data_IF_427267582455
#
_entry.id   IF_427267582455
#
_cell.length_a   1.000
_cell.length_b   1.000
_cell.length_c   1.000
_cell.angle_alpha   90.00
_cell.angle_beta   90.00
_cell.angle_gamma   90.00
#
_symmetry.space_group_name_H-M   'P 1'
#
loop_
_entity.id
_entity.type
_entity.pdbx_description
1 polymer ?
#
# COMPACT_ATOMS: atom_id res chain seq x y z
N UNK A 1 45.42 11.00 -60.91
CA UNK A 1 44.14 11.19 -61.22
C UNK A 1 42.97 10.48 -60.66
N UNK A 2 41.74 11.17 -59.87
CA UNK A 2 40.68 10.99 -58.91
C UNK A 2 39.84 10.66 -59.84
N UNK A 3 38.98 9.75 -60.34
CA UNK A 3 37.86 9.95 -60.37
C UNK A 3 36.57 8.71 -60.15
N UNK A 4 36.49 8.08 -58.77
CA UNK A 4 35.05 7.54 -59.31
C UNK A 4 33.81 7.95 -58.10
N UNK A 5 32.61 8.56 -58.49
CA UNK A 5 31.86 8.51 -58.00
C UNK A 5 31.17 7.32 -57.09
N UNK A 6 30.83 7.83 -56.03
CA UNK A 6 29.53 7.36 -55.09
C UNK A 6 28.86 8.39 -54.09
N UNK A 7 28.07 9.29 -53.97
CA UNK A 7 26.49 8.75 -54.30
C UNK A 7 26.42 8.20 -52.58
N UNK A 8 25.07 9.06 -51.87
CA UNK A 8 24.55 8.71 -50.64
C UNK A 8 25.00 9.67 -49.61
N UNK A 9 24.41 10.50 -49.23
CA UNK A 9 22.92 11.09 -48.21
C UNK A 9 23.43 10.15 -46.82
N UNK A 10 23.92 11.35 -45.77
CA UNK A 10 24.15 11.20 -44.78
C UNK A 10 23.15 12.67 -43.87
N UNK A 11 22.10 12.36 -43.59
CA UNK A 11 21.01 13.22 -42.90
C UNK A 11 21.86 13.71 -41.65
N UNK A 12 22.00 14.60 -41.14
CA UNK A 12 22.67 15.54 -39.94
C UNK A 12 21.93 16.89 -39.61
N UNK A 13 20.06 16.29 -39.39
CA UNK A 13 19.26 17.78 -38.80
C UNK A 13 18.92 17.02 -37.70
N UNK A 14 19.23 16.81 -36.14
CA UNK A 14 18.06 16.92 -35.38
C UNK A 14 18.75 17.85 -34.02
N UNK A 15 18.79 19.11 -34.50
CA UNK A 15 19.13 20.13 -33.54
C UNK A 15 18.24 19.51 -31.82
N UNK A 16 19.14 20.38 -30.82
CA UNK A 16 18.04 20.55 -29.11
C UNK A 16 17.47 19.71 -28.72
N UNK A 17 18.22 18.93 -27.86
CA UNK A 17 17.20 18.72 -26.80
C UNK A 17 18.19 19.19 -25.40
N UNK A 18 18.52 20.53 -25.06
CA UNK A 18 18.47 21.09 -23.62
C UNK A 18 16.99 20.84 -23.29
N UNK A 19 17.09 19.79 -22.05
CA UNK A 19 15.42 19.32 -21.26
C UNK A 19 15.88 18.87 -20.26
N UNK A 20 15.65 19.12 -19.11
CA UNK A 20 16.48 19.11 -17.68
C UNK A 20 15.16 17.55 -17.48
N UNK A 21 15.98 16.50 -17.49
CA UNK A 21 15.30 15.55 -16.37
C UNK A 21 15.53 15.09 -15.40
N UNK A 22 14.96 16.69 -14.40
CA UNK A 22 15.03 16.39 -12.82
C UNK A 22 13.63 15.66 -12.63
N UNK A 23 13.84 14.20 -12.69
CA UNK A 23 12.63 13.57 -12.44
C UNK A 23 13.00 13.92 -10.84
N UNK A 24 12.56 14.91 -10.59
CA UNK A 24 12.00 14.65 -8.44
C UNK A 24 11.36 13.91 -8.39
N UNK A 25 11.89 12.97 -7.57
CA UNK A 25 11.30 12.09 -6.43
C UNK A 25 9.89 12.70 -5.92
N UNK A 26 8.84 12.57 -6.32
CA UNK A 26 7.58 13.18 -5.42
C UNK A 26 7.38 12.39 -4.44
N UNK A 27 8.38 12.60 -3.37
CA UNK A 27 7.68 11.61 -2.16
C UNK A 27 6.22 12.14 -2.40
N UNK A 28 5.13 11.69 -2.05
CA UNK A 28 3.84 11.40 -2.08
C UNK A 28 3.66 12.03 -0.38
N UNK A 29 3.34 12.89 -0.05
CA UNK A 29 2.70 13.43 0.84
C UNK A 29 1.46 12.76 0.62
N UNK A 30 1.21 11.23 1.56
CA UNK A 30 0.23 10.39 1.47
C UNK A 30 -0.87 10.80 2.09
N UNK A 31 -1.54 11.26 0.83
CA UNK A 31 -3.48 11.28 1.02
C UNK A 31 -4.12 9.75 1.74
N UNK A 32 -3.23 9.17 2.13
CA UNK A 32 -3.57 8.24 2.53
C UNK A 32 -4.38 8.20 4.19
N UNK A 33 -3.46 9.26 4.99
CA UNK A 33 -4.24 9.74 6.15
C UNK A 33 -5.85 10.78 5.89
N UNK A 34 -6.08 10.97 4.56
CA UNK A 34 -7.50 11.16 4.17
C UNK A 34 -8.45 10.50 4.61
N UNK A 35 -9.58 11.66 5.18
CA UNK A 35 -11.01 10.41 5.61
C UNK A 35 -11.53 10.14 4.66
N UNK A 36 -11.63 9.00 4.07
CA UNK A 36 -12.58 8.08 3.10
C UNK A 36 -13.83 8.39 3.14
N UNK A 37 -14.55 8.47 4.42
CA UNK A 37 -16.20 9.01 4.94
C UNK A 37 -16.68 7.32 4.57
N UNK A 38 -15.90 6.56 3.74
CA UNK A 38 -17.27 5.08 3.62
C UNK A 38 -17.26 4.20 4.92
N UNK A 39 -16.13 4.17 5.76
CA UNK A 39 -16.34 3.49 7.46
C UNK A 39 -14.76 2.96 7.29
N UNK A 40 -14.90 2.27 8.37
CA UNK A 40 -13.82 1.11 8.37
C UNK A 40 -14.39 -0.02 9.12
N UNK A 41 -13.76 -1.11 9.02
CA UNK A 41 -13.41 -2.45 10.21
C UNK A 41 -12.74 -2.99 10.85
N UNK A 42 -12.73 -3.15 12.13
CA UNK A 42 -11.79 -3.73 12.69
C UNK A 42 -12.03 -5.10 12.82
N UNK A 43 -11.27 -5.90 13.22
CA UNK A 43 -11.00 -7.33 13.11
C UNK A 43 -9.30 -7.96 13.80
N UNK A 44 -9.62 -9.67 14.40
CA UNK A 44 -8.85 -10.14 14.46
C UNK A 44 -8.47 -10.72 13.72
N UNK A 45 -6.77 -10.77 13.08
CA UNK A 45 -6.42 -11.72 11.88
C UNK A 45 -5.53 -13.22 12.38
N UNK A 46 -6.09 -14.13 12.04
CA UNK A 46 -5.21 -15.27 12.81
C UNK A 46 -4.92 -15.64 11.11
N UNK A 47 -2.94 -15.52 11.48
CA UNK A 47 -2.28 -16.05 10.17
C UNK A 47 -1.05 -17.77 10.55
N UNK A 48 -1.68 -18.14 9.85
CA UNK A 48 -1.36 -19.94 9.94
C UNK A 48 0.31 -19.52 10.24
N UNK A 49 1.12 -18.85 9.91
CA UNK A 49 2.66 -18.84 9.93
C UNK A 49 2.66 -18.30 11.49
N UNK A 50 2.01 -17.61 11.88
CA UNK A 50 2.18 -16.83 13.03
C UNK A 50 1.36 -17.01 14.57
N UNK A 51 2.13 -16.88 15.29
CA UNK A 51 1.64 -17.80 16.56
C UNK A 51 0.40 -17.19 17.01
N UNK A 52 0.00 -15.90 18.00
CA UNK A 52 -1.62 -15.71 18.44
C UNK A 52 -1.41 -14.95 16.99
N UNK A 53 -3.26 -14.52 17.24
CA UNK A 53 -3.83 -13.76 16.24
C UNK A 53 -3.29 -12.66 16.74
N UNK A 54 -3.61 -11.31 15.72
CA UNK A 54 -3.64 -9.73 15.73
C UNK A 54 -4.54 -9.00 15.51
N UNK A 55 -4.59 -7.69 15.98
CA UNK A 55 -5.69 -6.85 15.89
C UNK A 55 -5.00 -5.66 14.65
N UNK A 56 -6.22 -5.97 14.03
CA UNK A 56 -5.79 -5.16 12.41
C UNK A 56 -7.34 -3.80 11.88
N UNK A 57 -7.17 -3.19 11.81
CA UNK A 57 -8.14 -2.28 11.32
C UNK A 57 -8.31 -2.00 9.41
N UNK A 58 -9.01 -2.20 8.77
CA UNK A 58 -9.07 -1.52 7.53
C UNK A 58 -9.57 -0.27 7.10
N UNK A 59 -9.59 0.69 6.55
CA UNK A 59 -10.03 1.74 6.24
C UNK A 59 -10.62 1.33 5.01
N UNK A 60 -11.43 2.61 4.61
CA UNK A 60 -12.13 3.09 3.54
C UNK A 60 -13.01 1.17 2.86
N UNK A 61 -14.00 1.00 3.55
CA UNK A 61 -14.95 -0.25 3.73
C UNK A 61 -16.41 0.28 4.15
N UNK A 62 -17.29 -0.27 3.29
CA UNK A 62 -18.60 -0.29 3.71
C UNK A 62 -18.86 -1.51 4.54
N UNK A 63 -20.15 -1.23 5.36
CA UNK A 63 -20.57 -1.55 6.52
C UNK A 63 -20.78 -3.41 5.75
N UNK A 64 -21.24 -3.85 4.57
CA UNK A 64 -21.82 -4.76 4.01
C UNK A 64 -20.60 -5.80 3.09
N UNK A 65 -19.61 -4.78 3.29
CA UNK A 65 -18.14 -5.75 2.88
C UNK A 65 -17.47 -6.14 4.61
N UNK A 66 -17.37 -5.29 5.83
CA UNK A 66 -17.52 -5.87 6.85
C UNK A 66 -17.96 -7.03 7.44
N UNK A 67 -19.16 -6.92 6.88
CA UNK A 67 -20.26 -7.79 7.87
C UNK A 67 -19.58 -9.74 7.15
N UNK A 68 -19.24 -9.56 5.62
CA UNK A 68 -18.66 -10.40 5.22
C UNK A 68 -17.55 -11.02 4.97
N UNK A 69 -16.40 -9.59 5.59
CA UNK A 69 -15.07 -9.75 5.70
C UNK A 69 -14.54 -11.30 5.79
N UNK A 70 -15.28 -11.56 7.35
CA UNK A 70 -15.13 -13.51 7.54
C UNK A 70 -14.99 -14.30 6.45
N UNK A 71 -15.80 -13.80 5.71
CA UNK A 71 -15.90 -14.99 4.47
C UNK A 71 -15.49 -14.88 3.27
N UNK A 72 -15.04 -13.60 2.96
CA UNK A 72 -14.21 -13.30 1.78
C UNK A 72 -12.76 -13.35 2.47
N UNK A 73 -12.57 -13.45 3.11
CA UNK A 73 -11.10 -13.08 4.11
C UNK A 73 -9.92 -12.16 3.47
N UNK A 74 -8.58 -12.15 3.47
CA UNK A 74 -7.69 -11.74 3.01
C UNK A 74 -6.76 -12.35 1.86
N UNK A 75 -7.31 -13.61 1.89
CA UNK A 75 -6.64 -14.52 0.88
C UNK A 75 -4.99 -15.26 1.67
N UNK A 76 -4.88 -14.59 2.92
CA UNK A 76 -3.55 -15.12 3.46
C UNK A 76 -3.44 -15.54 5.10
N UNK A 77 -4.92 -15.00 5.34
CA UNK A 77 -5.03 -14.94 6.80
C UNK A 77 -6.58 -15.43 6.79
N UNK A 78 -7.08 -16.08 8.41
CA UNK A 78 -8.49 -16.05 8.28
C UNK A 78 -8.73 -14.59 9.31
N UNK A 79 -10.06 -14.08 8.63
CA UNK A 79 -10.55 -12.74 9.32
C UNK A 79 -11.44 -13.25 10.50
N UNK A 80 -11.11 -12.50 11.86
CA UNK A 80 -12.08 -13.26 13.04
C UNK A 80 -12.34 -11.58 13.25
N UNK A 81 -14.02 -12.01 13.89
CA UNK A 81 -14.87 -10.78 14.23
C UNK A 81 -14.78 -9.49 14.07
N UNK A 82 -15.16 -9.60 12.12
CA UNK A 82 -14.87 -8.02 12.05
C UNK A 82 -16.15 -7.59 12.50
N UNK A 83 -15.72 -5.76 12.73
CA UNK A 83 -16.81 -4.94 13.09
C UNK A 83 -16.44 -3.56 12.49
N UNK A 84 -17.89 -3.70 12.35
CA UNK A 84 -18.19 -2.23 11.09
C UNK A 84 -18.33 -0.65 12.36
N UNK A 85 -17.62 0.12 11.59
CA UNK A 85 -17.92 1.53 11.95
C UNK A 85 -17.69 2.72 10.75
N UNK A 86 -18.22 3.85 11.16
CA UNK A 86 -18.22 4.74 10.50
C UNK A 86 -16.64 5.88 10.98
N UNK A 87 -16.34 6.63 9.74
CA UNK A 87 -14.91 7.34 9.75
C UNK A 87 -13.74 6.18 9.79
N UNK A 88 -12.72 6.70 10.05
CA UNK A 88 -11.03 5.98 10.12
C UNK A 88 -11.25 5.43 10.82
N UNK A 89 -10.17 4.42 10.77
CA UNK A 89 -9.40 3.54 11.65
C UNK A 89 -9.05 4.38 13.12
N UNK A 90 -9.29 3.70 14.07
CA UNK A 90 -8.57 4.41 15.12
C UNK A 90 -7.12 4.51 15.13
N UNK A 91 -6.26 5.57 15.89
CA UNK A 91 -5.15 5.79 15.70
C UNK A 91 -4.27 5.58 17.21
N UNK A 92 -5.39 5.79 17.87
CA UNK A 92 -4.95 5.54 19.55
C UNK A 92 -3.92 3.64 19.63
N UNK A 93 -3.15 3.94 20.29
CA UNK A 93 -2.01 2.26 20.51
C UNK A 93 -2.02 1.64 18.93
N UNK A 94 -2.20 2.54 17.90
CA UNK A 94 -1.22 2.13 16.80
C UNK A 94 -0.06 2.26 16.76
N UNK A 95 0.81 0.74 16.29
CA UNK A 95 1.95 0.78 16.13
C UNK A 95 2.53 1.13 14.39
N UNK A 96 1.87 1.35 13.98
CA UNK A 96 1.76 1.65 12.21
C UNK A 96 0.77 1.27 11.53
N UNK A 97 0.91 1.02 10.02
CA UNK A 97 0.13 0.58 8.98
C UNK A 97 0.82 0.26 7.83
N UNK A 98 -0.13 0.32 6.88
CA UNK A 98 0.16 -0.07 5.63
C UNK A 98 -0.61 0.43 4.74
N UNK A 99 -0.23 0.95 3.64
CA UNK A 99 -0.83 1.69 2.12
C UNK A 99 -1.30 0.49 1.53
N UNK A 100 -2.20 0.03 0.87
CA UNK A 100 -2.93 -0.68 -0.10
C UNK A 100 -3.56 -0.59 -1.01
N UNK A 101 -2.73 0.50 -2.14
CA UNK A 101 -3.69 0.88 -3.14
C UNK A 101 -5.21 1.42 -3.31
N UNK A 102 -5.19 2.32 -2.01
CA UNK A 102 -6.49 3.38 -1.84
C UNK A 102 -7.52 2.93 -0.89
N UNK A 103 -7.12 1.60 0.32
CA UNK A 103 -7.21 1.93 1.54
C UNK A 103 -5.69 1.63 2.31
N UNK A 104 -6.18 1.54 3.56
CA UNK A 104 -5.12 1.30 4.76
C UNK A 104 -5.80 0.16 5.44
N UNK A 105 -4.00 -0.48 6.29
CA UNK A 105 -4.89 -1.51 6.85
C UNK A 105 -3.59 -1.07 8.20
N UNK A 106 -4.61 -0.72 9.27
CA UNK A 106 -3.87 -0.28 10.85
C UNK A 106 -3.23 -1.16 11.85
N UNK A 107 -1.84 -1.53 12.50
CA UNK A 107 -1.93 -2.24 13.26
C UNK A 107 -1.74 -1.84 14.79
N UNK A 108 -1.89 -2.64 15.52
CA UNK A 108 -2.36 -2.12 17.39
C UNK A 108 -1.56 -3.06 18.06
N UNK A 109 -1.09 -1.99 19.31
CA UNK A 109 -0.15 -2.46 20.14
C UNK A 109 -0.33 -4.36 20.88
N UNK A 110 -1.61 -4.69 21.07
CA UNK A 110 -2.24 -5.74 21.20
C UNK A 110 -1.79 -6.64 20.64
N UNK A 111 -1.19 -6.90 19.31
CA UNK A 111 -0.64 -7.63 18.49
C UNK A 111 1.16 -7.42 18.96
N UNK A 112 1.07 -8.42 19.33
CA UNK A 112 2.46 -8.52 20.13
C UNK A 112 3.41 -8.80 18.88
N UNK A 113 3.13 -10.10 18.28
CA UNK A 113 4.26 -10.08 17.11
C UNK A 113 3.45 -9.86 15.63
N UNK A 114 4.13 -9.35 14.33
CA UNK A 114 3.92 -9.55 13.26
C UNK A 114 3.84 -11.10 12.59
N UNK A 115 3.09 -11.25 11.47
CA UNK A 115 3.51 -12.63 10.73
C UNK A 115 4.95 -12.94 10.79
N UNK A 116 4.37 -14.67 11.11
CA UNK A 116 6.32 -15.32 11.68
C UNK A 116 7.38 -14.66 12.42
N UNK A 117 6.83 -13.75 13.35
CA UNK A 117 7.44 -13.45 14.62
C UNK A 117 8.52 -12.06 13.75
N UNK A 118 8.09 -11.68 12.57
CA UNK A 118 8.83 -10.39 12.33
C UNK A 118 7.77 -9.66 12.53
N UNK A 119 9.13 -8.15 12.74
CA UNK A 119 7.90 -6.75 12.61
C UNK A 119 6.94 -6.72 11.99
N UNK A 120 6.10 -6.04 12.49
CA UNK A 120 5.16 -5.66 11.19
C UNK A 120 5.13 -5.07 10.27
N UNK A 121 5.54 -5.52 8.81
CA UNK A 121 5.38 -4.09 8.14
C UNK A 121 4.29 -5.30 6.84
N UNK A 122 4.68 -4.05 5.15
CA UNK A 122 3.93 -3.87 4.67
C UNK A 122 4.04 -5.58 3.69
N UNK A 123 5.48 -6.14 3.91
CA UNK A 123 5.91 -7.23 3.03
C UNK A 123 6.20 -6.88 1.55
N UNK A 124 5.75 -7.33 0.76
CA UNK A 124 5.82 -6.77 -0.95
C UNK A 124 4.82 -5.72 -1.22
N UNK A 125 3.97 -5.70 -0.35
CA UNK A 125 2.33 -4.84 -0.78
C UNK A 125 2.18 -3.46 0.20
N UNK A 126 3.03 -2.52 -0.32
CA UNK A 126 3.11 -0.98 0.37
C UNK A 126 3.99 -0.66 1.42
N UNK A 127 3.84 0.78 1.05
CA UNK A 127 5.19 1.50 2.10
C UNK A 127 4.13 1.24 3.68
N UNK A 128 5.34 1.17 4.65
CA UNK A 128 5.17 1.02 5.96
C UNK A 128 5.26 2.84 6.21
N UNK A 129 3.95 2.97 7.15
CA UNK A 129 3.87 4.26 7.81
C UNK A 129 3.72 4.04 9.31
N UNK A 130 4.44 5.00 9.45
CA UNK A 130 5.04 4.89 11.42
C UNK A 130 3.47 6.01 11.71
N UNK A 131 3.68 5.48 12.89
CA UNK A 131 2.32 5.80 13.98
C UNK A 131 2.19 6.72 14.04
#
# INVERSE_FOLDING_TARGET
MTTKKNLLLSCLILGGLCGNSLLASHHHDSDANKPSGAGHCIYMAENPFAGEPYKACRTNVSEEFCKHYSEVGDGMVTILEPAYSGGDCPREESIGSCERGGWEEVYYQDSNQGPMGVEFGCNFAGDWIAP
#
